data_IF_097749601007
#
_entry.id   IF_097749601007
#
_cell.length_a   1.000
_cell.length_b   1.000
_cell.length_c   1.000
_cell.angle_alpha   90.00
_cell.angle_beta   90.00
_cell.angle_gamma   90.00
#
_symmetry.space_group_name_H-M   'P 1'
#
loop_
_entity.id
_entity.type
_entity.pdbx_description
1 polymer ?
#
# COMPACT_ATOMS: atom_id res chain seq x y z
N UNK A 1 -31.07 -49.33 -13.93
CA UNK A 1 -30.22 -50.40 -13.43
C UNK A 1 -28.66 -50.14 -14.43
N UNK A 2 -27.22 -49.51 -14.11
CA UNK A 2 -26.80 -49.86 -12.69
C UNK A 2 -25.71 -49.20 -12.09
N UNK A 3 -25.84 -48.19 -11.52
CA UNK A 3 -25.13 -48.42 -10.15
C UNK A 3 -23.52 -48.39 -10.72
N UNK A 4 -22.76 -47.68 -9.90
CA UNK A 4 -21.40 -47.64 -9.59
C UNK A 4 -20.68 -46.38 -9.18
N UNK A 5 -20.78 -45.90 -7.74
CA UNK A 5 -19.70 -45.43 -6.68
C UNK A 5 -19.25 -46.81 -6.12
N UNK A 6 -18.39 -46.74 -5.06
CA UNK A 6 -17.46 -45.28 -4.49
C UNK A 6 -16.23 -45.23 -4.42
N UNK A 7 -15.70 -44.04 -4.48
CA UNK A 7 -13.87 -44.25 -3.27
C UNK A 7 -14.43 -43.61 -2.46
N UNK A 8 -14.19 -44.08 -0.67
CA UNK A 8 -14.27 -43.97 0.37
C UNK A 8 -12.70 -43.06 0.30
N UNK A 9 -12.79 -42.00 0.62
CA UNK A 9 -11.44 -41.25 1.46
C UNK A 9 -11.70 -41.38 2.88
N UNK A 10 -10.23 -42.31 3.47
CA UNK A 10 -9.76 -43.12 4.86
C UNK A 10 -9.05 -42.11 5.26
N UNK A 11 -9.88 -41.73 6.60
CA UNK A 11 -9.39 -40.28 7.70
C UNK A 11 -7.82 -40.99 8.07
N UNK A 12 -6.62 -40.75 8.08
CA UNK A 12 -5.67 -40.99 8.51
C UNK A 12 -5.35 -40.11 9.92
N UNK A 13 -5.61 -40.93 11.09
CA UNK A 13 -5.01 -40.68 12.38
C UNK A 13 -3.80 -40.40 12.79
N UNK A 14 -3.13 -39.42 13.61
CA UNK A 14 -2.40 -39.32 13.98
C UNK A 14 -1.18 -39.95 14.82
N UNK A 15 -0.34 -40.14 15.04
CA UNK A 15 0.71 -40.43 15.95
C UNK A 15 2.32 -39.90 15.95
N UNK A 16 2.44 -38.93 17.03
CA UNK A 16 3.79 -38.49 17.62
C UNK A 16 4.85 -38.54 17.50
N UNK A 17 5.61 -37.54 18.18
CA UNK A 17 7.20 -37.67 18.75
C UNK A 17 8.29 -37.03 17.56
N UNK A 18 8.65 -36.06 18.06
CA UNK A 18 10.02 -35.18 17.52
C UNK A 18 10.38 -33.86 17.87
N UNK A 19 10.41 -34.11 19.45
CA UNK A 19 11.00 -33.07 19.97
C UNK A 19 12.67 -32.84 20.11
N UNK A 20 12.62 -31.19 19.05
CA UNK A 20 14.04 -30.98 19.21
C UNK A 20 14.53 -29.39 19.76
N UNK A 21 14.40 -29.75 21.23
CA UNK A 21 15.31 -28.47 21.81
C UNK A 21 16.63 -27.83 21.13
N UNK A 22 16.36 -27.01 20.65
CA UNK A 22 17.62 -26.41 20.04
C UNK A 22 17.52 -24.98 20.99
N UNK A 23 18.79 -25.14 21.95
CA UNK A 23 19.12 -23.72 22.43
C UNK A 23 19.58 -22.73 21.49
N UNK A 24 19.24 -21.89 22.15
CA UNK A 24 19.53 -20.35 21.42
C UNK A 24 21.02 -19.93 22.33
N UNK A 25 21.86 -20.46 21.96
CA UNK A 25 23.13 -19.82 22.35
C UNK A 25 22.64 -18.06 22.24
N UNK A 26 23.05 -17.57 23.67
CA UNK A 26 23.36 -16.24 23.67
C UNK A 26 24.99 -16.05 23.40
N UNK A 27 25.39 -15.37 22.40
CA UNK A 27 26.51 -14.98 22.32
C UNK A 27 26.67 -13.76 22.92
N UNK A 28 27.31 -12.93 24.24
CA UNK A 28 27.21 -12.29 25.06
C UNK A 28 28.73 -11.44 24.46
N UNK A 29 28.90 -10.91 23.28
CA UNK A 29 29.88 -10.33 23.11
C UNK A 29 30.28 -8.72 24.27
N UNK A 30 30.81 -9.57 25.23
CA UNK A 30 31.62 -8.58 26.21
C UNK A 30 33.32 -8.07 25.13
N UNK A 31 33.43 -7.11 25.27
CA UNK A 31 34.80 -6.17 24.65
C UNK A 31 35.49 -5.80 25.57
N UNK A 32 35.97 -6.52 25.90
CA UNK A 32 37.07 -5.96 26.72
C UNK A 32 37.92 -4.65 26.74
N UNK A 33 38.09 -3.87 27.28
CA UNK A 33 38.36 -2.35 27.25
C UNK A 33 39.94 -3.01 28.32
N UNK A 34 40.87 -2.69 27.43
CA UNK A 34 42.53 -2.80 28.02
C UNK A 34 42.75 -1.16 28.46
N UNK A 35 43.18 -1.40 29.80
CA UNK A 35 43.90 0.42 30.20
C UNK A 35 45.06 0.67 29.64
N UNK A 36 45.32 1.72 28.49
CA UNK A 36 46.99 2.69 28.40
C UNK A 36 46.30 4.05 28.69
N UNK A 37 46.84 4.54 29.42
CA UNK A 37 47.01 5.50 30.07
C UNK A 37 47.81 6.50 29.54
N UNK A 38 47.35 7.25 28.47
CA UNK A 38 48.53 8.83 28.09
C UNK A 38 47.63 10.28 28.54
N UNK A 39 48.01 11.39 29.27
CA UNK A 39 47.02 11.98 29.15
C UNK A 39 47.54 12.89 27.99
N UNK A 40 46.72 14.43 27.80
CA UNK A 40 46.40 14.47 26.25
C UNK A 40 47.13 16.00 26.07
N UNK A 41 47.94 15.70 25.29
CA UNK A 41 48.24 17.18 24.62
C UNK A 41 47.45 17.79 23.68
N UNK A 42 47.01 19.56 24.33
CA UNK A 42 46.72 20.06 23.79
C UNK A 42 46.45 20.44 21.91
N UNK A 43 45.48 20.20 21.47
CA UNK A 43 45.25 20.99 19.96
C UNK A 43 44.41 21.36 19.66
N UNK A 44 44.33 22.75 19.75
CA UNK A 44 43.92 23.94 19.31
C UNK A 44 43.20 23.13 18.20
N UNK A 45 41.81 23.09 18.05
CA UNK A 45 41.28 22.37 16.48
C UNK A 45 39.68 22.92 17.09
N UNK A 46 38.71 23.72 17.36
CA UNK A 46 37.72 23.65 17.31
C UNK A 46 37.15 23.39 15.94
N UNK A 47 36.75 22.50 15.16
CA UNK A 47 36.20 21.82 13.96
C UNK A 47 34.86 21.84 14.34
N UNK A 48 34.32 23.49 13.95
CA UNK A 48 32.91 23.36 14.10
C UNK A 48 32.34 22.19 13.22
N UNK A 49 31.47 20.93 13.50
CA UNK A 49 31.11 20.08 12.66
C UNK A 49 29.78 21.07 11.97
N UNK A 50 28.53 21.47 10.55
CA UNK A 50 27.82 21.88 10.76
C UNK A 50 26.89 20.93 10.98
N UNK A 51 26.39 21.45 11.99
CA UNK A 51 24.63 20.83 12.66
C UNK A 51 24.01 20.53 11.35
N UNK A 52 23.69 18.77 11.76
CA UNK A 52 22.79 18.30 10.30
C UNK A 52 21.85 19.48 10.35
N UNK A 53 21.31 19.41 8.52
CA UNK A 53 20.02 20.69 8.53
C UNK A 53 18.75 19.69 8.53
N UNK A 54 19.14 18.73 9.49
CA UNK A 54 17.34 17.90 10.10
C UNK A 54 17.37 17.64 11.33
N UNK A 55 18.02 19.03 12.01
CA UNK A 55 17.91 19.05 13.39
C UNK A 55 16.86 18.58 14.20
N UNK A 56 15.04 18.35 13.29
CA UNK A 56 14.06 18.37 14.17
C UNK A 56 13.33 17.76 12.89
N UNK A 57 12.56 16.51 12.86
CA UNK A 57 11.68 15.72 12.00
C UNK A 57 10.78 15.47 12.68
N UNK A 58 9.86 16.90 12.76
CA UNK A 58 8.42 17.18 13.07
C UNK A 58 7.20 16.06 12.09
N UNK A 59 6.88 15.06 13.47
CA UNK A 59 6.17 14.04 12.47
C UNK A 59 4.21 14.81 12.83
N UNK A 60 4.25 14.38 11.35
CA UNK A 60 2.33 14.80 11.44
C UNK A 60 1.67 13.95 12.36
N UNK A 61 1.08 14.38 13.55
CA UNK A 61 -0.34 13.85 14.21
C UNK A 61 -1.46 13.34 13.44
N UNK A 62 -1.08 11.32 12.52
CA UNK A 62 -1.79 10.95 12.47
C UNK A 62 -3.16 10.19 12.69
N UNK A 63 -2.90 10.15 14.28
CA UNK A 63 -4.35 9.55 15.06
C UNK A 63 -4.95 10.26 15.14
N UNK A 64 -5.41 11.43 15.08
CA UNK A 64 -6.30 12.14 15.94
C UNK A 64 -6.69 13.27 14.67
N UNK A 65 -8.09 12.82 14.23
CA UNK A 65 -8.68 13.29 13.45
C UNK A 65 -9.26 14.97 13.38
N UNK A 66 -9.15 15.41 14.64
CA UNK A 66 -9.33 16.76 14.93
C UNK A 66 -7.94 17.61 14.49
N UNK A 67 -7.20 16.79 15.02
CA UNK A 67 -5.57 17.75 14.02
C UNK A 67 -5.30 17.55 13.08
N UNK A 68 -6.10 16.65 12.15
CA UNK A 68 -5.64 17.10 11.00
C UNK A 68 -5.88 18.45 10.25
N UNK A 69 -5.13 18.57 9.19
CA UNK A 69 -5.10 19.92 8.14
C UNK A 69 -6.22 19.85 7.57
N UNK A 70 -6.36 20.92 6.80
CA UNK A 70 -7.40 21.41 5.36
C UNK A 70 -7.07 20.22 4.58
N UNK A 71 -5.93 20.02 4.16
CA UNK A 71 -5.18 19.19 3.01
C UNK A 71 -6.18 17.88 3.32
N UNK A 72 -5.20 17.32 4.72
CA UNK A 72 -6.17 16.21 5.33
C UNK A 72 -7.63 15.74 5.06
N UNK A 73 -7.95 16.55 5.85
CA UNK A 73 -9.69 16.46 5.22
C UNK A 73 -10.27 16.64 3.92
N UNK A 74 -9.62 17.33 3.12
CA UNK A 74 -9.84 17.60 1.87
C UNK A 74 -9.40 15.56 1.14
N UNK A 75 -8.48 15.19 1.77
CA UNK A 75 -8.13 14.03 0.88
C UNK A 75 -9.17 13.24 1.56
N UNK A 76 -9.70 12.89 2.64
CA UNK A 76 -10.57 11.98 3.27
C UNK A 76 -12.26 12.11 2.56
N UNK A 77 -12.46 13.41 2.00
CA UNK A 77 -13.63 13.63 1.41
C UNK A 77 -13.86 13.04 0.15
N UNK A 78 -12.48 13.29 -0.53
CA UNK A 78 -12.47 13.17 -1.85
C UNK A 78 -12.58 11.74 -1.91
N UNK A 79 -11.62 10.80 -1.52
CA UNK A 79 -11.65 9.48 -1.01
C UNK A 79 -12.85 8.86 -0.74
N UNK A 80 -13.84 9.56 0.44
CA UNK A 80 -15.18 9.00 0.71
C UNK A 80 -16.19 8.95 -0.65
N UNK A 81 -16.03 10.53 -1.33
CA UNK A 81 -16.66 10.79 -2.46
C UNK A 81 -16.50 9.55 -3.73
N UNK A 82 -15.42 9.55 -3.72
CA UNK A 82 -14.95 8.65 -5.10
C UNK A 82 -15.29 7.05 -4.89
N UNK A 83 -15.34 6.22 -3.64
CA UNK A 83 -15.75 5.28 -3.35
C UNK A 83 -17.61 4.77 -3.08
N UNK A 84 -17.90 6.05 -2.66
CA UNK A 84 -19.55 6.29 -2.35
C UNK A 84 -20.27 5.22 -3.67
N UNK A 85 -19.73 5.61 -4.94
CA UNK A 85 -20.72 4.93 -6.09
C UNK A 85 -20.64 3.38 -5.65
N UNK A 86 -20.04 2.53 -5.34
CA UNK A 86 -19.93 1.41 -5.02
C UNK A 86 -19.98 1.03 -3.74
N UNK A 87 -20.65 1.69 -3.16
CA UNK A 87 -20.58 1.83 -1.54
C UNK A 87 -19.64 1.47 -0.50
N UNK A 88 -18.18 2.03 -0.82
CA UNK A 88 -17.15 1.93 -0.33
C UNK A 88 -16.73 3.34 0.25
N UNK A 89 -17.35 4.35 0.76
CA UNK A 89 -16.87 5.86 1.03
C UNK A 89 -15.81 5.88 2.12
N UNK A 90 -16.21 5.08 2.96
CA UNK A 90 -15.76 5.12 4.40
C UNK A 90 -14.64 4.39 4.42
N UNK A 91 -14.51 3.03 3.18
CA UNK A 91 -13.21 2.23 3.35
C UNK A 91 -12.74 2.79 2.54
N UNK A 92 -12.80 3.53 1.40
CA UNK A 92 -11.63 4.52 1.22
C UNK A 92 -11.00 5.38 1.95
N UNK A 93 -11.91 6.38 2.49
CA UNK A 93 -11.51 6.91 3.20
C UNK A 93 -10.43 6.78 4.68
N UNK A 94 -11.19 5.59 5.37
CA UNK A 94 -10.47 4.89 6.27
C UNK A 94 -9.19 4.04 5.74
N UNK A 95 -8.90 3.77 4.61
CA UNK A 95 -7.67 3.46 3.96
C UNK A 95 -6.87 4.65 4.07
N UNK A 96 -7.22 5.49 3.23
CA UNK A 96 -6.15 6.70 2.55
C UNK A 96 -5.48 7.07 4.05
N UNK A 97 -6.70 7.19 5.27
CA UNK A 97 -6.27 7.69 6.85
C UNK A 97 -5.13 6.69 6.98
N UNK A 98 -5.59 5.61 7.08
CA UNK A 98 -4.41 4.33 7.80
C UNK A 98 -3.24 4.21 6.38
N UNK A 99 -3.14 4.60 5.50
CA UNK A 99 -1.87 4.37 4.38
C UNK A 99 -0.65 5.32 4.98
N UNK A 100 -1.48 6.38 4.16
CA UNK A 100 -0.69 7.73 3.71
C UNK A 100 -0.78 8.79 4.82
N UNK A 101 -1.65 8.82 5.71
CA UNK A 101 -1.90 9.38 6.80
C UNK A 101 -2.59 10.73 6.26
N UNK A 102 -4.05 10.58 5.31
CA UNK A 102 -4.31 11.07 4.34
C UNK A 102 -3.83 11.68 3.75
N UNK A 103 -3.00 11.44 2.88
CA UNK A 103 -1.85 12.01 1.58
C UNK A 103 -0.88 12.63 1.75
N UNK A 104 -1.00 12.90 3.26
CA UNK A 104 1.03 13.61 4.43
C UNK A 104 2.08 12.31 3.95
N UNK A 105 1.76 11.11 3.92
CA UNK A 105 2.96 10.61 3.64
C UNK A 105 3.04 9.38 2.68
N UNK A 106 3.12 9.79 1.42
CA UNK A 106 2.53 8.96 -0.21
C UNK A 106 3.69 8.00 -0.26
N UNK A 107 4.93 7.84 0.52
CA UNK A 107 5.72 6.88 0.04
C UNK A 107 6.13 5.96 1.07
N UNK A 108 5.68 4.39 0.63
CA UNK A 108 6.03 3.55 2.07
C UNK A 108 7.77 3.08 1.37
N UNK A 109 8.50 3.15 2.56
CA UNK A 109 9.60 2.45 1.94
C UNK A 109 9.97 0.94 2.62
N UNK A 110 8.88 0.22 2.95
CA UNK A 110 9.16 -0.60 3.75
C UNK A 110 8.69 -2.25 2.31
N UNK A 111 7.66 -1.33 1.63
CA UNK A 111 7.88 -2.40 0.43
C UNK A 111 7.11 -1.08 -1.04
N UNK A 112 7.38 -1.81 -2.01
CA UNK A 112 7.37 -1.16 -3.58
C UNK A 112 5.98 -0.26 -3.52
N UNK A 113 5.19 0.57 -3.16
CA UNK A 113 4.00 1.19 -2.71
C UNK A 113 4.08 2.62 -2.79
N UNK A 114 2.65 3.25 -3.31
CA UNK A 114 2.71 4.88 -3.34
C UNK A 114 1.13 5.25 -3.57
N UNK A 115 1.42 6.66 -3.65
CA UNK A 115 -0.17 7.39 -3.42
C UNK A 115 -0.68 7.41 -1.84
N UNK A 116 -1.91 8.01 -2.10
CA UNK A 116 -2.97 8.24 -1.02
C UNK A 116 -3.34 6.56 -0.36
N UNK A 117 -3.25 5.92 -1.07
CA UNK A 117 -3.56 4.67 -0.44
C UNK A 117 -2.28 3.46 -0.35
N UNK A 118 -1.40 3.94 -0.59
CA UNK A 118 -0.16 2.47 -0.89
C UNK A 118 -0.32 1.84 -1.67
N UNK A 119 -0.71 2.07 -2.99
CA UNK A 119 -1.07 0.83 -4.15
C UNK A 119 0.00 0.18 -4.10
N UNK A 120 0.24 -1.20 -4.24
CA UNK A 120 1.60 -2.39 -4.11
C UNK A 120 1.43 -2.15 -5.87
N UNK A 121 2.74 -0.97 -6.34
CA UNK A 121 2.91 -0.94 -7.82
C UNK A 121 3.39 -1.96 -8.64
N UNK A 122 3.98 -3.22 -8.10
CA UNK A 122 3.98 -3.93 -9.52
C UNK A 122 2.57 -4.89 -9.45
N UNK A 123 1.68 -5.08 -8.28
CA UNK A 123 0.10 -5.36 -9.02
C UNK A 123 -0.22 -4.32 -10.10
N UNK A 124 0.09 -2.76 -9.76
CA UNK A 124 -0.26 -1.72 -10.39
C UNK A 124 0.01 -1.93 -12.38
N UNK A 125 1.36 -1.99 -12.07
CA UNK A 125 2.39 -2.17 -13.49
C UNK A 125 1.61 -3.77 -13.87
N UNK A 126 1.60 -4.42 -13.04
CA UNK A 126 0.96 -6.04 -13.70
C UNK A 126 -0.67 -5.70 -14.21
N UNK A 127 -1.74 -5.14 -13.82
CA UNK A 127 -2.56 -4.84 -14.33
C UNK A 127 -3.21 -3.93 -15.53
N UNK A 128 -2.01 -3.07 -15.76
CA UNK A 128 -2.12 -2.28 -17.05
C UNK A 128 -0.81 -2.65 -17.91
N UNK A 129 -0.70 -4.24 -17.79
CA UNK A 129 0.46 -4.78 -19.01
C UNK A 129 1.74 -4.84 -19.03
N UNK A 130 2.31 -3.95 -18.06
CA UNK A 130 3.67 -3.59 -18.16
C UNK A 130 4.19 -4.53 -17.16
N UNK A 131 6.07 -4.90 -17.43
CA UNK A 131 6.42 -5.92 -16.62
C UNK A 131 6.85 -4.88 -15.31
N UNK A 132 7.46 -5.62 -14.45
CA UNK A 132 8.04 -4.98 -12.87
C UNK A 132 9.31 -4.93 -13.14
N UNK A 133 9.81 -3.52 -13.08
CA UNK A 133 10.84 -2.55 -13.26
C UNK A 133 11.39 -1.83 -12.08
N UNK A 134 12.19 -1.95 -11.93
CA UNK A 134 12.81 -0.73 -10.79
C UNK A 134 12.34 0.89 -11.59
N UNK A 135 12.64 1.24 -12.57
CA UNK A 135 12.40 2.15 -13.26
C UNK A 135 10.83 2.37 -13.45
N UNK A 136 10.48 1.45 -13.84
CA UNK A 136 8.89 1.57 -14.25
C UNK A 136 8.28 1.63 -12.39
N UNK A 137 8.53 1.14 -11.19
CA UNK A 137 8.21 1.43 -10.25
C UNK A 137 8.44 2.88 -9.61
N UNK A 138 9.41 3.22 -10.41
CA UNK A 138 9.50 5.10 -9.77
C UNK A 138 8.07 5.69 -10.37
N UNK A 139 8.37 5.51 -12.06
CA UNK A 139 7.52 5.93 -13.01
C UNK A 139 5.77 5.77 -12.31
N UNK A 140 5.22 4.63 -12.15
CA UNK A 140 4.24 4.69 -11.36
C UNK A 140 4.13 4.75 -9.87
N UNK A 141 4.94 4.64 -9.26
CA UNK A 141 5.34 5.61 -8.09
C UNK A 141 4.84 7.24 -8.09
N UNK A 142 5.48 7.84 -8.92
CA UNK A 142 5.13 9.43 -9.25
C UNK A 142 3.91 9.81 -9.84
N UNK A 143 3.27 8.35 -10.34
CA UNK A 143 2.07 8.97 -11.25
C UNK A 143 1.19 9.00 -9.72
N UNK A 144 0.77 7.98 -9.10
CA UNK A 144 0.21 7.51 -8.21
C UNK A 144 0.57 8.53 -7.27
N UNK A 145 1.52 9.31 -6.81
CA UNK A 145 1.65 10.64 -5.88
C UNK A 145 1.16 11.81 -6.16
N UNK A 146 1.90 12.19 -7.40
CA UNK A 146 0.93 13.59 -8.11
C UNK A 146 -0.74 12.97 -8.21
N UNK A 147 -1.34 12.20 -8.68
CA UNK A 147 -2.17 11.94 -9.25
C UNK A 147 -3.34 11.24 -8.31
N UNK A 148 -4.33 12.27 -7.24
CA UNK A 148 -4.80 11.50 -6.04
C UNK A 148 -6.23 10.77 -6.82
N UNK A 149 -6.73 11.20 -8.13
CA UNK A 149 -8.01 10.49 -8.14
C UNK A 149 -7.52 9.51 -9.59
N UNK A 150 -5.96 9.23 -10.01
CA UNK A 150 -5.85 8.40 -10.27
C UNK A 150 -5.69 6.60 -9.23
N UNK A 151 -4.67 7.46 -8.19
CA UNK A 151 -4.66 6.59 -7.20
C UNK A 151 -5.84 6.01 -6.53
N UNK A 152 -6.86 6.90 -6.36
CA UNK A 152 -8.15 6.52 -6.45
C UNK A 152 -9.13 5.07 -7.19
N UNK A 153 -8.59 4.98 -8.51
CA UNK A 153 -9.20 4.32 -9.26
C UNK A 153 -8.50 3.31 -9.44
N UNK A 154 -7.42 2.96 -8.95
CA UNK A 154 -6.38 1.53 -8.63
C UNK A 154 -6.69 0.90 -7.12
N UNK A 155 -6.49 2.18 -6.07
CA UNK A 155 -7.26 1.41 -5.08
C UNK A 155 -8.73 0.74 -5.13
N UNK A 156 -9.91 1.65 -5.66
CA UNK A 156 -10.93 0.90 -6.00
C UNK A 156 -11.02 -0.28 -6.86
N UNK A 157 -10.48 -0.03 -8.00
CA UNK A 157 -10.21 -1.26 -8.69
C UNK A 157 -9.86 -2.50 -7.77
N UNK A 158 -8.93 -2.33 -7.00
CA UNK A 158 -8.48 -3.38 -5.87
C UNK A 158 -9.72 -3.83 -4.89
N UNK A 159 -10.18 -3.04 -4.80
CA UNK A 159 -11.34 -3.49 -3.55
C UNK A 159 -12.70 -4.13 -4.19
N UNK A 160 -13.08 -3.49 -5.69
CA UNK A 160 -13.51 -4.62 -6.07
C UNK A 160 -13.57 -5.86 -6.63
N UNK A 161 -11.78 -5.89 -7.35
CA UNK A 161 -11.59 -7.16 -7.45
C UNK A 161 -11.50 -8.15 -6.24
N UNK A 162 -11.66 -7.71 -5.42
CA UNK A 162 -11.49 -8.20 -3.83
C UNK A 162 -12.50 -8.62 -3.41
N UNK A 163 -13.83 -7.81 -3.54
CA UNK A 163 -14.95 -7.94 -3.16
C UNK A 163 -15.75 -9.01 -4.23
N UNK A 164 -15.40 -8.92 -5.48
CA UNK A 164 -16.05 -10.09 -6.31
C UNK A 164 -15.56 -11.17 -5.84
N UNK A 165 -14.08 -11.27 -5.23
CA UNK A 165 -13.33 -12.99 -5.14
C UNK A 165 -14.24 -13.28 -3.54
N UNK A 166 -14.17 -12.72 -2.59
CA UNK A 166 -14.69 -12.90 -1.29
C UNK A 166 -16.39 -12.21 -1.11
N UNK A 167 -17.36 -12.83 -2.14
CA UNK A 167 -18.45 -12.25 -2.70
C UNK A 167 -19.36 -11.47 -1.26
N UNK A 168 -18.64 -10.05 -1.56
CA UNK A 168 -18.96 -8.74 -0.41
C UNK A 168 -18.73 -9.00 0.69
N UNK A 169 -17.85 -9.76 1.32
CA UNK A 169 -17.30 -10.34 2.78
C UNK A 169 -16.11 -8.60 2.56
N UNK A 170 -16.65 -8.27 3.55
CA UNK A 170 -16.24 -6.48 4.04
C UNK A 170 -14.40 -7.12 4.51
N UNK A 171 -14.71 -7.38 5.63
CA UNK A 171 -13.45 -8.48 6.08
C UNK A 171 -12.02 -8.81 5.10
N UNK A 172 -12.60 -10.25 4.37
CA UNK A 172 -11.76 -10.27 3.91
C UNK A 172 -11.39 -9.59 2.63
N UNK A 173 -12.06 -8.63 2.04
CA UNK A 173 -11.39 -8.02 1.23
C UNK A 173 -11.08 -6.78 1.89
N UNK A 174 -10.77 -6.15 2.65
CA UNK A 174 -9.87 -5.35 3.52
C UNK A 174 -8.69 -5.94 4.09
N UNK A 175 -8.76 -7.25 4.47
CA UNK A 175 -7.56 -8.06 4.95
C UNK A 175 -7.01 -8.44 3.43
N UNK A 176 -7.45 -8.61 2.33
CA UNK A 176 -6.47 -8.97 1.30
C UNK A 176 -6.06 -8.01 0.34
N UNK A 177 -7.27 -6.36 0.54
CA UNK A 177 -6.10 -5.20 0.19
C UNK A 177 -4.78 -5.46 1.11
N UNK A 178 -4.71 -5.42 2.42
CA UNK A 178 -2.95 -5.24 3.03
C UNK A 178 -2.54 -6.37 2.40
N UNK A 179 -2.78 -7.77 2.93
CA UNK A 179 -1.76 -9.03 2.27
C UNK A 179 -2.11 -9.81 1.08
N UNK A 180 -2.73 -8.96 0.18
CA UNK A 180 -3.81 -10.31 -0.79
C UNK A 180 -3.63 -11.54 -0.40
N UNK A 181 -3.68 -12.51 -1.43
CA UNK A 181 -4.36 -14.12 -0.77
C UNK A 181 -3.34 -14.67 0.07
N UNK A 182 -2.45 -14.26 0.66
CA UNK A 182 -1.49 -14.89 1.96
C UNK A 182 -1.63 -14.85 3.12
N UNK A 183 -2.58 -14.14 3.31
CA UNK A 183 -3.35 -14.30 4.92
C UNK A 183 -4.35 -15.62 5.00
N UNK A 184 -4.60 -16.32 3.50
CA UNK A 184 -5.61 -17.62 3.65
C UNK A 184 -4.83 -18.46 4.30
N UNK A 185 -3.39 -18.49 4.02
CA UNK A 185 -2.65 -19.74 4.45
C UNK A 185 -1.46 -19.39 5.52
N UNK A 186 -1.04 -18.26 5.74
CA UNK A 186 -0.35 -18.28 7.00
C UNK A 186 -0.79 -17.43 8.34
N UNK A 187 -0.14 -17.88 9.47
CA UNK A 187 -0.86 -17.24 10.76
C UNK A 187 -0.76 -16.25 10.77
N UNK A 188 0.45 -15.80 10.34
CA UNK A 188 1.09 -14.47 10.80
C UNK A 188 0.36 -13.66 10.32
N UNK A 189 0.46 -13.39 8.58
CA UNK A 189 -0.16 -12.78 7.30
C UNK A 189 -1.80 -12.58 8.19
N UNK A 190 -2.31 -13.74 7.83
CA UNK A 190 -3.67 -13.00 8.70
C UNK A 190 -3.35 -12.67 9.78
N UNK A 191 -3.11 -12.76 11.52
CA UNK A 191 -2.85 -11.77 12.24
C UNK A 191 -3.05 -10.42 11.97
N UNK A 192 -1.77 -10.04 11.03
CA UNK A 192 -1.21 -8.85 10.39
C UNK A 192 -2.45 -8.31 9.96
N UNK A 193 -3.59 -9.16 9.26
CA UNK A 193 -4.63 -8.50 8.13
C UNK A 193 -5.80 -8.11 9.30
N UNK A 194 -5.69 -8.98 9.84
CA UNK A 194 -6.99 -9.23 10.87
C UNK A 194 -6.40 -7.74 11.88
N UNK A 195 -5.52 -7.13 12.26
CA UNK A 195 -5.48 -6.35 13.22
C UNK A 195 -5.29 -4.93 11.76
N UNK A 196 -5.11 -5.10 10.52
CA UNK A 196 -5.37 -4.35 9.38
C UNK A 196 -6.46 -3.71 9.36
N UNK A 197 -7.24 -5.04 9.22
CA UNK A 197 -9.07 -4.54 9.53
C UNK A 197 -9.47 -3.74 10.29
N UNK A 198 -9.20 -4.27 11.56
CA UNK A 198 -9.60 -3.86 12.87
C UNK A 198 -9.41 -2.12 12.72
N UNK A 199 -8.19 -1.86 12.70
CA UNK A 199 -7.64 -0.29 12.58
C UNK A 199 -8.61 0.28 11.38
N UNK A 200 -8.61 -0.44 10.37
CA UNK A 200 -9.68 -0.03 9.18
C UNK A 200 -11.31 0.80 9.82
N UNK A 201 -11.52 -0.55 10.60
CA UNK A 201 -13.09 -0.56 11.13
C UNK A 201 -13.04 0.75 12.54
N UNK A 202 -11.98 1.26 13.09
CA UNK A 202 -11.90 2.10 14.07
C UNK A 202 -11.90 3.51 13.43
N UNK A 203 -11.22 3.64 11.98
CA UNK A 203 -11.22 4.80 11.22
C UNK A 203 -12.48 5.12 10.87
N UNK A 204 -13.54 4.24 10.13
CA UNK A 204 -14.47 4.27 9.56
C UNK A 204 -15.53 4.73 10.98
N UNK A 205 -15.48 4.23 11.93
CA UNK A 205 -16.27 4.68 13.20
C UNK A 205 -15.97 5.90 13.43
N UNK A 206 -14.93 6.35 13.43
CA UNK A 206 -14.20 7.62 13.75
C UNK A 206 -15.07 8.89 12.87
N UNK A 207 -14.82 8.54 11.24
CA UNK A 207 -15.12 9.21 10.72
C UNK A 207 -16.65 9.24 10.61
N UNK A 208 -17.55 8.40 10.79
CA UNK A 208 -18.90 8.48 10.85
C UNK A 208 -19.38 9.41 12.35
N UNK A 209 -18.18 9.21 13.25
CA UNK A 209 -18.48 9.87 14.62
C UNK A 209 -18.42 11.87 14.28
N UNK A 210 -17.42 11.65 13.33
CA UNK A 210 -17.01 13.26 12.89
C UNK A 210 -17.70 14.00 12.50
N UNK A 211 -18.93 13.77 11.39
CA UNK A 211 -19.90 14.59 10.72
C UNK A 211 -19.20 15.10 9.32
N UNK A 212 -17.71 14.87 9.51
CA UNK A 212 -17.04 15.47 8.24
C UNK A 212 -17.97 15.40 6.51
N UNK A 213 -18.71 14.22 6.53
CA UNK A 213 -19.22 13.68 5.45
C UNK A 213 -20.48 14.70 5.17
N UNK A 214 -21.58 14.77 6.41
CA UNK A 214 -22.83 15.41 6.37
C UNK A 214 -23.38 15.94 5.61
N UNK A 215 -22.08 16.95 5.83
CA UNK A 215 -22.58 18.32 4.43
C UNK A 215 -22.79 17.57 2.60
N UNK A 216 -22.02 16.95 2.40
CA UNK A 216 -21.97 16.03 1.27
C UNK A 216 -23.25 14.76 0.52
N UNK A 217 -23.81 14.50 1.50
CA UNK A 217 -25.06 13.44 1.38
C UNK A 217 -26.16 13.75 0.50
N UNK A 218 -26.42 15.69 0.80
CA UNK A 218 -27.58 16.03 -0.23
C UNK A 218 -26.70 16.18 -1.95
N UNK A 219 -25.30 16.39 -2.00
CA UNK A 219 -25.09 16.86 -3.37
C UNK A 219 -24.53 15.79 -3.83
N UNK A 220 -24.53 14.43 -3.42
CA UNK A 220 -24.35 13.24 -4.22
C UNK A 220 -25.33 12.42 -5.36
N UNK A 221 -26.67 12.70 -5.05
CA UNK A 221 -27.33 12.53 -6.26
C UNK A 221 -27.19 13.59 -7.58
N UNK A 222 -26.41 14.56 -7.80
CA UNK A 222 -26.48 15.60 -8.70
C UNK A 222 -25.25 15.22 -9.36
N UNK A 223 -23.92 14.61 -8.81
CA UNK A 223 -22.71 14.39 -9.08
C UNK A 223 -23.13 13.32 -9.59
N UNK A 224 -23.53 12.01 -9.25
CA UNK A 224 -24.13 10.72 -9.73
C UNK A 224 -24.95 10.65 -10.85
N UNK A 225 -25.77 12.25 -11.15
CA UNK A 225 -26.57 12.29 -13.04
C UNK A 225 -25.41 12.70 -14.10
N UNK A 226 -24.10 13.75 -13.66
CA UNK A 226 -23.12 14.39 -14.19
C UNK A 226 -21.67 13.07 -14.85
N UNK A 227 -21.44 12.27 -13.38
CA UNK A 227 -20.61 10.97 -13.58
C UNK A 227 -20.75 10.00 -14.60
N UNK A 228 -22.29 9.54 -14.76
CA UNK A 228 -22.80 8.31 -15.71
C UNK A 228 -22.59 8.59 -17.32
N UNK A 229 -22.37 9.77 -17.63
CA UNK A 229 -22.40 10.73 -19.26
C UNK A 229 -20.91 10.63 -19.38
N UNK A 230 -20.03 10.23 -18.56
CA UNK A 230 -18.10 10.45 -18.71
C UNK A 230 -17.69 9.15 -18.15
N UNK A 231 -18.10 8.18 -17.85
CA UNK A 231 -17.77 6.64 -17.43
C UNK A 231 -17.43 6.10 -18.43
N UNK A 232 -17.74 6.50 -19.75
CA UNK A 232 -16.80 5.41 -20.99
C UNK A 232 -15.76 5.54 -20.42
N UNK A 233 -15.45 4.62 -19.58
CA UNK A 233 -14.09 3.92 -19.51
C UNK A 233 -13.12 3.09 -20.56
N UNK A 234 -12.19 3.80 -20.99
CA UNK A 234 -11.34 3.43 -22.14
C UNK A 234 -10.63 2.00 -21.44
N UNK A 235 -11.24 0.92 -22.22
CA UNK A 235 -10.99 -0.52 -21.33
C UNK A 235 -9.78 -0.42 -21.82
N UNK A 236 -8.54 0.20 -22.90
CA UNK A 236 -7.82 -0.21 -23.47
C UNK A 236 -6.37 1.20 -22.53
N UNK A 237 -6.27 1.12 -21.62
CA UNK A 237 -5.09 2.04 -21.13
C UNK A 237 -4.12 2.55 -21.94
N UNK A 238 -4.43 3.66 -23.10
CA UNK A 238 -4.02 4.00 -23.85
C UNK A 238 -3.52 5.30 -23.38
N UNK A 239 -3.79 5.76 -22.21
CA UNK A 239 -3.49 6.84 -21.33
C UNK A 239 -2.21 7.06 -20.59
N UNK A 240 -1.39 6.16 -21.10
CA UNK A 240 -0.04 7.00 -19.91
C UNK A 240 0.48 7.63 -21.35
N UNK A 241 1.32 8.49 -20.31
CA UNK A 241 1.63 9.77 -21.58
C UNK A 241 2.81 8.71 -22.22
N UNK A 242 2.69 8.78 -23.68
CA UNK A 242 3.40 8.30 -24.75
C UNK A 242 5.08 9.16 -24.98
N UNK A 243 5.29 9.99 -23.83
CA UNK A 243 6.53 10.59 -24.23
C UNK A 243 7.80 9.61 -23.50
N UNK A 244 7.41 8.47 -22.24
CA UNK A 244 8.82 7.75 -21.71
C UNK A 244 8.17 6.77 -22.18
N UNK A 245 7.61 6.10 -23.47
CA UNK A 245 7.60 5.16 -23.52
C UNK A 245 8.55 4.93 -25.61
N UNK A 246 8.98 6.00 -25.83
CA UNK A 246 9.56 6.03 -27.31
C UNK A 246 11.56 6.10 -26.90
N UNK A 247 11.86 6.18 -25.71
CA UNK A 247 13.04 5.75 -25.34
C UNK A 247 13.75 4.44 -25.81
N UNK A 248 12.79 3.17 -25.23
CA UNK A 248 13.11 1.94 -25.46
C UNK A 248 13.45 1.42 -26.75
N UNK A 249 12.78 2.16 -27.74
CA UNK A 249 12.57 1.71 -28.90
C UNK A 249 13.60 2.06 -29.83
N UNK A 250 14.47 2.98 -29.36
CA UNK A 250 15.43 3.57 -30.34
C UNK A 250 16.77 3.04 -29.81
N UNK A 251 17.10 2.49 -28.47
CA UNK A 251 18.20 1.72 -28.50
C UNK A 251 18.43 0.62 -28.95
N UNK A 252 16.66 -0.13 -29.01
CA UNK A 252 17.14 -1.37 -29.65
C UNK A 252 17.63 -1.51 -30.99
N UNK A 253 17.09 -0.38 -31.79
CA UNK A 253 16.80 -0.69 -33.20
C UNK A 253 18.70 0.17 -33.76
N UNK A 254 19.77 0.82 -32.50
CA UNK A 254 21.02 1.12 -32.78
C UNK A 254 22.11 -0.08 -32.48
N UNK A 255 21.99 -0.93 -32.04
CA UNK A 255 22.11 -1.98 -31.65
C UNK A 255 22.73 -3.14 -33.23
N UNK A 256 21.32 -3.25 -33.43
CA UNK A 256 21.02 -3.79 -34.83
C UNK A 256 21.94 -3.65 -35.85
N UNK A 257 21.95 -2.43 -36.49
CA UNK A 257 22.64 -1.63 -37.74
C UNK A 257 24.28 -1.96 -37.07
N UNK A 258 24.33 -2.05 -36.37
CA UNK A 258 25.98 -1.72 -35.68
C UNK A 258 27.00 -3.28 -36.00
N UNK A 259 26.40 -4.15 -35.69
CA UNK A 259 26.85 -5.94 -35.95
C UNK A 259 26.39 -6.41 -37.68
N UNK A 260 26.15 -5.58 -38.67
CA UNK A 260 26.38 -5.97 -40.23
C UNK A 260 27.02 -5.09 -41.16
N UNK A 261 28.26 -4.55 -40.38
CA UNK A 261 29.26 -3.90 -40.82
C UNK A 261 30.53 -4.24 -40.97
#
# INVERSE_FOLDING_TARGET
MKHLTPLTHTLFKALWLGTALSAFLSLNLNAEESPTKTEPKSAKGVKNKPKSPVTKVMMTNCDNLKDFNAKQKEVLKAAYQFGSKENLGYEMAGIAWKESCAGVYKINFSDPSAGVYHSYIPSVLKSYGHNDSPFLRNVMGELLIKDDAFASEVALKELLYWKTRYHDNLKDMIKSYNKGSRWEKNEKSNADAEKYYEEIQDRIRRLKESKIFDSQSSNDQELQKSANSNLDLDPIGNAMPQTLAKTETKESQIEKTQAEK
#
